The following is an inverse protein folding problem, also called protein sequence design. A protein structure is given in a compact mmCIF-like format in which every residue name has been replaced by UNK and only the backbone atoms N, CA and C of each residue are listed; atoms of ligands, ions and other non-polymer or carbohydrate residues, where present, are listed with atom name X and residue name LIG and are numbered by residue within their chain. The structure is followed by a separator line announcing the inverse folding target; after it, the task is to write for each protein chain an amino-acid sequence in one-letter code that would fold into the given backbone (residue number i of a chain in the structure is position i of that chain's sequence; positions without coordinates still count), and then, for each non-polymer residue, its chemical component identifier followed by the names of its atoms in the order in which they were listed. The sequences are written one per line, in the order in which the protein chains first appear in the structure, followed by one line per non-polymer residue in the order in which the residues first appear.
data_IF_303500103401
#
_entry.id   IF_303500103401
#
_cell.length_a   1.000
_cell.length_b   1.000
_cell.length_c   1.000
_cell.angle_alpha   90.00
_cell.angle_beta   90.00
_cell.angle_gamma   90.00
#
_symmetry.space_group_name_H-M   'P 1'
#
loop_
_entity.id
_entity.type
_entity.pdbx_description
1 polymer ?
#
# COMPACT_ATOMS: atom_id res chain seq x y z
N UNK A 1 -11.64 -4.60 -16.60
CA UNK A 1 -10.23 -4.35 -17.43
C UNK A 1 -9.08 -4.47 -16.77
N UNK A 2 -8.19 -5.21 -18.01
CA UNK A 2 -7.16 -6.32 -17.74
C UNK A 2 -5.82 -5.56 -18.18
N UNK A 3 -5.01 -5.53 -17.02
CA UNK A 3 -4.10 -4.89 -16.59
C UNK A 3 -3.00 -5.72 -15.82
N UNK A 4 -1.66 -5.12 -15.93
CA UNK A 4 -0.46 -5.76 -14.93
C UNK A 4 -1.25 -5.63 -13.73
N UNK A 5 -1.50 -4.35 -13.25
CA UNK A 5 -1.68 -4.79 -11.72
C UNK A 5 -3.17 -5.24 -11.40
N UNK A 6 -4.26 -5.07 -12.40
CA UNK A 6 -5.51 -5.75 -12.05
C UNK A 6 -5.12 -7.22 -11.46
N UNK A 7 -3.81 -7.64 -12.94
CA UNK A 7 -3.70 -9.31 -12.70
C UNK A 7 -2.85 -9.68 -11.36
N UNK A 8 -1.65 -8.44 -10.74
CA UNK A 8 -1.10 -8.93 -9.49
C UNK A 8 -2.32 -8.52 -7.97
N UNK A 9 -2.84 -7.43 -8.42
CA UNK A 9 -3.93 -7.56 -7.24
C UNK A 9 -5.19 -8.07 -7.02
N UNK A 10 -5.50 -8.82 -8.13
CA UNK A 10 -7.04 -9.64 -8.25
C UNK A 10 -7.95 -8.79 -8.10
N UNK A 11 -7.67 -7.71 -9.26
CA UNK A 11 -9.07 -6.80 -8.71
C UNK A 11 -9.53 -6.66 -9.94
N UNK A 12 -10.85 -6.05 -10.33
CA UNK A 12 -11.20 -5.74 -11.45
C UNK A 12 -11.01 -4.25 -12.40
N UNK A 13 -10.73 -3.68 -11.42
CA UNK A 13 -10.63 -2.12 -11.86
C UNK A 13 -8.65 -1.61 -11.56
N UNK A 14 -8.33 -1.00 -12.38
CA UNK A 14 -6.88 -0.64 -11.78
C UNK A 14 -7.29 0.42 -10.53
N UNK A 15 -7.97 0.05 -9.79
CA UNK A 15 -7.89 1.51 -8.70
C UNK A 15 -7.79 1.25 -7.25
N UNK A 16 -7.02 1.88 -6.91
CA UNK A 16 -6.56 1.70 -5.13
C UNK A 16 -6.85 2.75 -4.56
N UNK A 17 -7.75 2.83 -3.67
CA UNK A 17 -7.71 3.89 -2.28
C UNK A 17 -6.86 3.98 -1.40
N UNK A 18 -6.39 5.22 -1.70
CA UNK A 18 -5.19 5.48 -0.55
C UNK A 18 -5.49 5.32 1.34
N UNK A 19 -4.27 5.16 1.99
CA UNK A 19 -4.65 4.96 3.10
C UNK A 19 -5.10 6.39 3.45
N UNK A 20 -6.03 6.65 4.53
CA UNK A 20 -6.16 7.61 5.00
C UNK A 20 -6.34 7.63 6.67
N UNK A 21 -5.60 8.45 7.36
CA UNK A 21 -5.65 8.01 9.11
C UNK A 21 -6.70 8.48 9.63
N UNK A 22 -7.54 7.63 10.25
CA UNK A 22 -9.01 7.52 10.86
C UNK A 22 -9.79 7.70 9.72
N UNK A 23 -9.99 7.58 8.54
CA UNK A 23 -11.27 7.73 7.73
C UNK A 23 -11.38 6.06 6.86
N UNK A 24 -10.02 5.85 6.39
CA UNK A 24 -9.84 5.16 5.91
C UNK A 24 -9.87 3.40 6.67
N UNK A 25 -11.08 3.43 7.08
CA UNK A 25 -11.26 1.85 8.53
C UNK A 25 -12.00 0.74 7.25
N UNK A 26 -12.63 -0.36 8.13
CA UNK A 26 -13.02 -1.45 7.73
C UNK A 26 -14.25 -1.36 6.67
N UNK A 27 -15.35 -0.45 6.60
CA UNK A 27 -16.19 0.02 6.35
C UNK A 27 -16.04 0.59 4.49
N UNK A 28 -14.88 1.73 4.64
CA UNK A 28 -14.32 1.82 3.28
C UNK A 28 -13.70 0.85 2.14
N UNK A 29 -13.14 -0.12 3.37
CA UNK A 29 -11.81 -0.80 2.85
C UNK A 29 -12.82 -2.02 1.95
N UNK A 30 -13.60 -2.21 2.88
CA UNK A 30 -14.79 -3.59 2.32
C UNK A 30 -15.44 -2.79 1.04
N UNK A 31 -15.93 -1.77 1.21
CA UNK A 31 -16.58 -0.98 -0.18
C UNK A 31 -15.96 -1.12 -1.33
N UNK A 32 -14.74 -0.18 -1.50
CA UNK A 32 -13.83 -0.15 -2.41
C UNK A 32 -13.65 -1.39 -3.10
N UNK A 33 -13.29 -2.63 -2.22
CA UNK A 33 -12.82 -4.08 -2.47
C UNK A 33 -14.45 -4.37 -3.25
N UNK A 34 -15.45 -4.25 -3.07
CA UNK A 34 -16.55 -4.57 -3.61
C UNK A 34 -16.92 -4.03 -4.71
N UNK A 35 -16.82 -2.81 -4.84
CA UNK A 35 -17.10 -1.88 -6.05
C UNK A 35 -15.89 -2.56 -7.47
N UNK A 36 -14.95 -3.43 -6.83
CA UNK A 36 -14.13 -3.97 -7.52
C UNK A 36 -12.27 -3.58 -8.18
N UNK A 37 -12.47 -2.72 -6.65
CA UNK A 37 -11.03 -1.89 -6.39
C UNK A 37 -10.29 -2.41 -5.54
N UNK A 38 -9.16 -1.96 -5.35
CA UNK A 38 -8.43 -2.28 -3.69
C UNK A 38 -8.87 -1.15 -2.81
N UNK A 39 -9.30 -1.48 -1.70
CA UNK A 39 -9.66 -0.93 -0.50
C UNK A 39 -8.35 -0.98 0.11
N UNK A 40 -8.10 -0.09 1.28
CA UNK A 40 -6.78 -0.44 1.82
C UNK A 40 -7.22 0.43 3.34
N UNK A 41 -7.20 -0.33 4.61
CA UNK A 41 -6.98 -0.33 5.50
C UNK A 41 -5.92 1.10 5.97
N UNK A 42 -6.06 2.43 6.70
CA UNK A 42 -5.44 3.24 6.57
C UNK A 42 -4.67 3.10 8.47
N UNK A 43 -3.49 2.09 8.44
CA UNK A 43 -2.97 2.20 9.85
C UNK A 43 -2.89 3.35 10.45
N UNK A 44 -2.24 3.92 9.52
CA UNK A 44 -1.54 5.56 10.21
C UNK A 44 -1.06 5.17 11.50
N UNK A 45 -1.29 5.84 12.79
CA UNK A 45 -0.57 5.69 14.05
C UNK A 45 -1.49 5.12 14.53
N UNK A 46 -2.61 4.31 14.23
CA UNK A 46 -3.41 3.13 15.16
C UNK A 46 -2.08 2.52 16.09
N UNK A 47 -2.64 2.05 17.43
CA UNK A 47 -2.25 0.48 17.61
C UNK A 47 -2.70 -0.60 17.26
N UNK A 48 -1.51 -1.56 17.18
CA UNK A 48 -1.43 -2.96 16.23
C UNK A 48 -3.07 -3.82 16.63
N UNK A 49 -3.37 -3.61 17.67
CA UNK A 49 -4.98 -4.12 18.05
C UNK A 49 -6.23 -3.79 17.21
N UNK A 50 -6.19 -2.30 17.26
CA UNK A 50 -7.25 -1.69 16.45
C UNK A 50 -6.78 -2.08 14.58
N UNK A 51 -5.69 -2.14 14.23
CA UNK A 51 -5.31 -2.65 13.00
C UNK A 51 -6.38 -3.91 12.77
N UNK A 52 -5.77 -4.68 14.05
CA UNK A 52 -6.17 -6.26 13.93
C UNK A 52 -7.64 -6.46 13.63
N UNK A 53 -8.53 -5.97 14.33
CA UNK A 53 -10.05 -5.86 14.45
C UNK A 53 -10.63 -5.02 13.13
N UNK A 54 -10.16 -4.15 12.73
CA UNK A 54 -10.14 -3.25 11.32
C UNK A 54 -10.28 -4.84 10.15
N UNK A 55 -8.84 -5.54 9.91
CA UNK A 55 -8.61 -6.27 9.13
C UNK A 55 -9.91 -7.51 9.32
N UNK A 56 -10.15 -7.82 11.02
CA UNK A 56 -11.10 -9.03 10.55
C UNK A 56 -12.75 -8.49 10.73
N UNK A 57 -13.09 -7.45 10.78
CA UNK A 57 -13.85 -6.68 10.56
C UNK A 57 -14.61 -6.56 8.76
N UNK A 58 -13.22 -6.18 7.90
CA UNK A 58 -13.04 -6.05 6.89
C UNK A 58 -13.62 -7.56 6.15
N UNK A 59 -12.75 -8.39 6.70
CA UNK A 59 -12.89 -9.83 6.28
C UNK A 59 -14.43 -10.39 6.56
N UNK A 60 -15.35 -9.80 8.04
CA UNK A 60 -16.66 -10.12 8.02
C UNK A 60 -17.86 -9.47 6.37
N UNK A 61 -16.77 -8.27 6.19
CA UNK A 61 -17.90 -7.64 4.76
C UNK A 61 -17.55 -7.82 3.46
N UNK A 62 -16.27 -8.56 3.45
CA UNK A 62 -15.88 -8.99 1.90
C UNK A 62 -14.93 -10.05 1.65
N UNK A 63 -15.57 -10.84 0.88
CA UNK A 63 -14.36 -11.58 0.48
C UNK A 63 -13.11 -11.38 -0.86
N UNK A 64 -13.33 -10.02 -1.45
CA UNK A 64 -12.69 -9.24 -2.38
C UNK A 64 -11.13 -8.96 -1.40
N UNK A 65 -10.35 -8.67 -2.52
CA UNK A 65 -8.92 -8.67 -2.03
C UNK A 65 -8.76 -6.92 -1.30
N UNK A 66 -8.33 -6.97 -0.37
CA UNK A 66 -7.99 -5.66 0.52
C UNK A 66 -6.69 -5.39 0.98
N UNK A 67 -6.26 -4.57 1.21
CA UNK A 67 -4.87 -4.41 2.08
C UNK A 67 -4.85 -3.25 3.41
N UNK A 68 -3.75 -3.22 3.56
CA UNK A 68 -3.32 -2.10 4.72
C UNK A 68 -2.12 -1.59 4.17
N UNK A 69 -2.41 0.34 4.34
CA UNK A 69 -1.58 0.89 4.68
C UNK A 69 -0.60 1.41 5.57
N UNK A 70 0.66 0.55 5.82
CA UNK A 70 1.42 1.13 6.71
C UNK A 70 2.75 1.87 6.83
N UNK A 71 2.15 3.03 7.95
CA UNK A 71 3.09 4.47 7.67
C UNK A 71 4.26 4.32 8.54
N UNK A 72 5.51 4.01 7.90
CA UNK A 72 6.82 3.70 8.84
C UNK A 72 6.89 4.50 9.76
N UNK A 73 6.84 5.66 9.37
CA UNK A 73 7.14 6.86 10.85
C UNK A 73 6.20 6.03 12.15
N UNK A 74 5.58 5.33 12.06
CA UNK A 74 4.43 5.11 13.42
C UNK A 74 5.70 4.27 14.04
N UNK A 75 5.72 4.23 15.44
CA UNK A 75 6.38 3.74 16.37
C UNK A 75 6.11 2.15 16.22
N UNK A 76 4.88 2.06 16.24
CA UNK A 76 3.94 0.40 15.83
C UNK A 76 4.34 -0.13 14.63
N UNK A 77 4.65 0.75 13.79
CA UNK A 77 5.05 0.09 12.64
C UNK A 77 5.54 -1.48 12.51
N UNK A 78 6.08 -1.55 13.24
CA UNK A 78 6.95 -3.37 13.39
C UNK A 78 5.75 -4.25 14.10
N UNK A 79 4.64 -4.01 15.10
CA UNK A 79 3.95 -4.63 14.97
C UNK A 79 2.96 -4.81 14.46
N UNK A 80 2.49 -3.58 14.05
CA UNK A 80 1.30 -3.73 12.64
C UNK A 80 2.16 -4.05 11.17
N UNK A 81 3.41 -4.48 11.10
CA UNK A 81 3.95 -5.07 10.03
C UNK A 81 3.69 -6.78 10.37
N UNK A 82 3.36 -7.40 11.39
CA UNK A 82 3.68 -8.30 12.33
C UNK A 82 1.88 -8.79 11.90
N UNK A 83 1.19 -8.12 12.51
CA UNK A 83 -0.48 -8.43 12.27
C UNK A 83 -0.67 -8.64 11.09
N UNK A 84 -0.18 -7.68 10.10
CA UNK A 84 -0.62 -8.05 8.36
C UNK A 84 -0.11 -9.43 8.24
N UNK A 85 1.01 -10.05 8.41
CA UNK A 85 1.01 -11.64 8.15
C UNK A 85 0.20 -12.50 8.95
N UNK A 86 0.11 -12.22 10.08
CA UNK A 86 -0.63 -12.75 10.94
C UNK A 86 -1.61 -13.00 11.06
N UNK A 87 -2.71 -11.81 10.35
CA UNK A 87 -4.14 -12.14 9.92
C UNK A 87 -4.17 -11.72 8.10
N UNK A 88 -3.04 -12.56 7.81
CA UNK A 88 -3.04 -13.27 6.56
C UNK A 88 -3.59 -11.90 5.47
N UNK A 89 -3.42 -10.66 5.27
CA UNK A 89 -3.34 -9.74 4.31
C UNK A 89 -2.52 -9.87 3.18
N UNK A 90 -2.74 -9.49 2.15
CA UNK A 90 -2.01 -10.19 0.78
C UNK A 90 -1.14 -9.07 0.55
N UNK A 91 -2.06 -7.64 0.33
CA UNK A 91 -1.51 -6.45 0.02
C UNK A 91 -1.31 -5.28 1.12
N UNK A 92 0.02 -4.98 0.91
CA UNK A 92 0.91 -4.02 1.80
C UNK A 92 1.17 -2.70 1.07
N UNK A 93 0.48 -1.15 1.30
CA UNK A 93 1.13 -0.18 0.90
C UNK A 93 1.74 0.20 1.98
N UNK A 94 2.74 1.14 1.84
CA UNK A 94 3.65 1.68 2.87
C UNK A 94 4.25 3.16 2.83
N UNK A 95 4.27 4.18 3.52
CA UNK A 95 4.23 5.40 3.20
C UNK A 95 5.31 6.11 4.01
N UNK A 96 5.47 7.02 4.33
CA UNK A 96 6.21 7.83 4.97
C UNK A 96 7.95 7.08 5.76
N UNK A 97 8.80 6.73 4.44
CA UNK A 97 10.19 5.77 5.00
C UNK A 97 10.29 4.76 3.63
N UNK A 98 11.24 3.50 4.50
CA UNK A 98 11.85 2.60 3.52
C UNK A 98 11.04 1.21 4.59
N UNK A 99 10.97 0.47 3.51
CA UNK A 99 9.75 -1.59 4.21
C UNK A 99 11.29 -1.92 4.68
N UNK A 100 12.24 -1.84 4.11
CA UNK A 100 12.85 -2.74 3.54
C UNK A 100 13.41 -4.03 5.11
N UNK A 101 13.35 -3.10 6.15
CA UNK A 101 13.72 -4.04 7.01
C UNK A 101 12.44 -5.36 7.45
N UNK A 102 10.94 -4.57 6.73
CA UNK A 102 10.23 -5.66 6.87
C UNK A 102 9.51 -6.71 5.09
N UNK A 103 10.25 -6.23 4.91
CA UNK A 103 10.41 -6.92 3.29
C UNK A 103 9.97 -8.62 3.27
N UNK A 104 11.51 -9.17 3.70
CA UNK A 104 11.82 -10.41 3.89
C UNK A 104 10.49 -11.11 4.51
N UNK A 105 10.23 -10.78 5.96
CA UNK A 105 9.18 -11.40 6.05
C UNK A 105 7.29 -11.66 5.21
N UNK A 106 7.56 -10.14 4.66
CA UNK A 106 6.19 -9.90 4.03
C UNK A 106 5.90 -10.57 2.94
N UNK A 107 7.34 -10.80 2.11
CA UNK A 107 7.51 -11.64 0.82
C UNK A 107 7.85 -13.13 1.27
N UNK A 108 7.86 -13.79 2.35
CA UNK A 108 7.88 -15.03 2.80
C UNK A 108 6.27 -15.33 3.53
N UNK A 109 5.45 -14.60 3.56
CA UNK A 109 4.38 -14.60 3.71
C UNK A 109 3.01 -14.60 2.61
N UNK A 110 3.89 -14.07 1.61
CA UNK A 110 3.60 -14.50 0.21
C UNK A 110 2.44 -12.84 -0.35
N UNK A 111 3.34 -11.54 0.31
CA UNK A 111 2.25 -10.34 0.54
C UNK A 111 3.24 -9.75 -0.83
N UNK A 112 2.22 -8.93 -1.45
CA UNK A 112 2.14 -8.13 -2.61
C UNK A 112 2.79 -6.74 -2.52
N UNK A 113 3.66 -6.34 -1.83
CA UNK A 113 4.13 -5.03 -1.28
C UNK A 113 4.31 -3.92 -2.62
N UNK A 114 3.70 -2.69 -2.03
CA UNK A 114 3.54 -2.05 -2.64
C UNK A 114 3.98 -0.49 -2.29
N UNK A 115 5.19 0.20 -2.21
CA UNK A 115 5.54 1.24 -1.54
C UNK A 115 5.05 2.41 -2.34
N UNK A 116 5.16 3.68 -1.65
CA UNK A 116 4.88 5.06 -1.88
C UNK A 116 5.90 5.43 -2.09
N UNK A 117 6.74 5.82 -3.23
CA UNK A 117 7.82 6.82 -3.62
C UNK A 117 8.16 7.82 -4.20
N UNK A 118 8.67 8.91 -3.52
CA UNK A 118 8.97 10.21 -4.25
C UNK A 118 9.67 10.78 -5.28
N UNK A 119 10.51 9.88 -5.51
CA UNK A 119 11.75 9.65 -6.69
C UNK A 119 12.30 8.40 -7.49
N UNK A 120 12.95 8.87 -8.63
CA UNK A 120 13.64 7.57 -8.98
C UNK A 120 14.23 6.49 -8.55
N UNK A 121 15.79 7.22 -7.70
CA UNK A 121 16.58 6.47 -6.89
C UNK A 121 16.02 5.43 -5.51
N UNK A 122 14.70 6.24 -4.95
CA UNK A 122 13.86 5.54 -4.36
C UNK A 122 13.10 4.42 -4.80
N UNK A 123 12.78 4.78 -6.00
CA UNK A 123 11.61 3.71 -6.72
C UNK A 123 12.69 2.47 -6.91
N UNK A 124 14.09 2.61 -7.41
CA UNK A 124 14.87 1.82 -7.75
C UNK A 124 15.52 0.93 -6.31
N UNK A 125 15.26 0.97 -5.89
CA UNK A 125 16.02 1.09 -4.16
C UNK A 125 14.59 0.06 -3.81
N UNK A 126 13.49 0.06 -3.75
CA UNK A 126 12.37 -0.53 -3.66
C UNK A 126 12.09 -1.61 -4.48
N UNK A 127 12.48 -1.41 -5.54
CA UNK A 127 12.86 -2.89 -6.95
C UNK A 127 13.58 -3.93 -6.30
N UNK A 128 15.30 -3.26 -6.00
CA UNK A 128 15.91 -3.81 -5.70
C UNK A 128 15.72 -4.77 -4.49
N UNK A 129 14.89 -4.35 -3.72
CA UNK A 129 14.28 -4.58 -2.14
C UNK A 129 13.34 -5.91 -2.53
N UNK A 130 12.89 -6.25 -3.58
CA UNK A 130 11.96 -6.82 -4.10
C UNK A 130 10.15 -6.53 -3.50
N UNK A 131 10.14 -5.20 -4.33
CA UNK A 131 8.82 -4.58 -4.05
C UNK A 131 8.28 -5.40 -5.22
N UNK A 132 6.65 -5.74 -5.43
CA UNK A 132 5.91 -5.80 -6.63
C UNK A 132 5.46 -4.97 -7.57
N UNK A 133 5.45 -3.96 -7.27
CA UNK A 133 5.22 -2.61 -7.62
C UNK A 133 5.67 -1.55 -6.73
N UNK A 134 5.44 -0.43 -7.40
CA UNK A 134 5.61 1.29 -6.74
C UNK A 134 4.48 2.10 -7.13
N UNK A 135 3.75 2.95 -6.10
CA UNK A 135 2.96 4.23 -6.14
C UNK A 135 4.44 5.40 -6.38
N UNK A 136 3.82 5.83 -7.37
CA UNK A 136 5.05 7.48 -7.75
C UNK A 136 4.23 8.14 -7.07
N UNK A 137 3.98 8.77 -5.86
CA UNK A 137 3.30 9.90 -5.25
C UNK A 137 4.41 11.17 -5.67
N UNK A 138 3.33 12.59 -5.63
CA UNK A 138 4.00 14.09 -5.88
C UNK A 138 3.45 14.68 -4.86
N UNK A 139 3.63 16.60 -4.90
CA UNK A 139 3.42 16.73 -3.73
C UNK A 139 1.68 17.48 -3.90
N UNK A 140 0.94 16.63 -5.25
CA UNK A 140 -0.01 17.24 -4.87
C UNK A 140 -1.06 16.33 -5.07
N UNK A 141 -0.54 15.26 -3.85
CA UNK A 141 -1.07 14.46 -3.16
C UNK A 141 -1.09 14.93 -1.85
N UNK A 142 -2.06 13.77 -0.66
CA UNK A 142 -2.60 14.17 0.66
C UNK A 142 -1.73 14.06 1.54
N UNK A 143 -1.98 14.20 2.82
CA UNK A 143 -1.09 13.56 3.90
C UNK A 143 0.35 14.26 3.99
N UNK A 144 1.16 12.88 4.00
CA UNK A 144 2.57 12.77 4.31
C UNK A 144 3.48 12.96 2.95
N UNK A 145 3.46 14.39 1.96
CA UNK A 145 3.38 13.93 0.44
C UNK A 145 5.51 14.38 0.29
N UNK A 146 5.76 14.30 -1.03
CA UNK A 146 7.28 14.59 -1.00
C UNK A 146 7.63 16.06 -1.62
N UNK A 147 8.25 16.17 -2.43
CA UNK A 147 8.63 17.73 -2.78
C UNK A 147 8.87 17.92 -4.54
N UNK A 148 8.90 16.74 -4.80
CA UNK A 148 8.54 16.87 -5.98
C UNK A 148 6.98 16.59 -6.42
N UNK A 149 6.93 17.18 -7.98
CA UNK A 149 5.31 17.39 -8.47
C UNK A 149 5.72 16.23 -9.16
N UNK A 150 3.79 15.26 -9.17
CA UNK A 150 3.94 14.55 -9.20
C UNK A 150 3.82 13.70 -11.10
N UNK A 151 4.24 14.96 -12.35
CA UNK A 151 4.71 15.29 -13.19
C UNK A 151 5.97 14.59 -13.49
N UNK A 152 7.24 15.03 -12.32
CA UNK A 152 8.42 15.08 -12.11
C UNK A 152 8.88 13.56 -12.05
N UNK A 153 8.04 13.12 -10.45
CA UNK A 153 8.48 12.34 -10.09
C UNK A 153 8.29 10.52 -11.38
N UNK A 154 6.98 10.98 -12.34
CA UNK A 154 6.55 9.87 -13.25
C UNK A 154 7.41 10.02 -14.39
N UNK A 155 7.80 11.12 -14.71
CA UNK A 155 8.84 11.04 -15.58
C UNK A 155 10.54 10.42 -15.57
N UNK A 156 10.78 10.64 -14.59
CA UNK A 156 11.87 9.87 -14.00
C UNK A 156 11.94 8.28 -13.55
N UNK A 157 10.37 8.08 -13.36
CA UNK A 157 10.41 6.43 -12.73
C UNK A 157 9.60 5.75 -13.97
N UNK A 158 9.30 5.89 -15.29
CA UNK A 158 8.94 5.65 -16.19
C UNK A 158 10.39 5.49 -17.54
N UNK A 159 9.84 4.13 -18.05
CA UNK A 159 10.96 4.53 -19.20
C UNK A 159 10.03 5.36 -20.46
N UNK A 160 8.82 6.05 -20.31
CA UNK A 160 8.24 7.09 -21.36
C UNK A 160 9.33 8.35 -21.61
N UNK A 161 10.46 8.67 -20.14
CA UNK A 161 11.68 9.42 -20.39
C UNK A 161 12.30 9.33 -21.23
N UNK A 162 12.72 7.84 -21.87
CA UNK A 162 13.41 7.66 -22.83
C UNK A 162 13.04 7.19 -24.17
N UNK A 163 12.09 7.46 -24.99
CA UNK A 163 10.87 7.58 -26.10
C UNK A 163 10.89 9.30 -26.84
#
# INVERSE_FOLDING_TARGET
MKTRITDLLGCQYPVIQGGMAWVAEYHLAAAVSEAGGIGLIGAASAPPEVVREQIRKTKELTDKPFGVNVMLLNPNAPEVAKVVVEEGVKIVTTGAGNPGKFMEMWKQAGVTVIPVVASVAMAKMMERAGADAVVAEGMESGGHIGSQTTMTCLLYTSDAADD
#
